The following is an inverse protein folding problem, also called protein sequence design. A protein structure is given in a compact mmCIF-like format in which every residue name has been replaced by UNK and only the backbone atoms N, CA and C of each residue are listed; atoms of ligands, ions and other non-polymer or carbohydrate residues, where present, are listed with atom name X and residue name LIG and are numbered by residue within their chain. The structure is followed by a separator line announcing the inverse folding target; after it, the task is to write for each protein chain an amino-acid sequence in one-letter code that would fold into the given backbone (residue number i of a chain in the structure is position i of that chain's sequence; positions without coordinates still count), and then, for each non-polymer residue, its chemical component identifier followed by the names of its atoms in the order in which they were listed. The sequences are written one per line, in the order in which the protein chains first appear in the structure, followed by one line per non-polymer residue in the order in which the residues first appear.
data_IF_297712693671
#
_entry.id   IF_297712693671
#
_cell.length_a   1.000
_cell.length_b   1.000
_cell.length_c   1.000
_cell.angle_alpha   90.00
_cell.angle_beta   90.00
_cell.angle_gamma   90.00
#
_symmetry.space_group_name_H-M   'P 1'
#
loop_
_entity.id
_entity.type
_entity.pdbx_description
1 polymer ?
#
# COMPACT_ATOMS: atom_id res chain seq x y z
N UNK A 1 -12.48 -53.33 24.44
CA UNK A 1 -12.21 -52.05 23.70
C UNK A 1 -11.74 -52.50 22.39
N UNK A 2 -12.73 -52.77 21.21
CA UNK A 2 -12.36 -53.58 19.90
C UNK A 2 -11.27 -52.79 18.90
N UNK A 3 -10.48 -53.21 18.15
CA UNK A 3 -9.75 -52.54 17.08
C UNK A 3 -9.69 -51.34 16.72
N UNK A 4 -11.20 -51.27 15.66
CA UNK A 4 -11.92 -50.15 15.53
C UNK A 4 -11.67 -49.28 16.09
N UNK A 5 -11.94 -49.46 17.97
CA UNK A 5 -12.14 -48.24 18.52
C UNK A 5 -10.61 -47.51 18.50
N UNK A 6 -9.71 -48.45 18.96
CA UNK A 6 -8.45 -47.42 18.87
C UNK A 6 -8.18 -46.71 17.73
N UNK A 7 -8.46 -47.57 16.55
CA UNK A 7 -7.42 -46.90 15.29
C UNK A 7 -8.67 -45.42 14.90
N UNK A 8 -10.31 -44.91 15.60
CA UNK A 8 -10.67 -43.94 15.52
C UNK A 8 -9.84 -43.13 16.11
N UNK A 9 -9.77 -43.56 17.68
CA UNK A 9 -8.94 -42.72 18.88
C UNK A 9 -7.77 -42.51 18.52
N UNK A 10 -6.54 -42.72 17.53
CA UNK A 10 -5.07 -42.73 17.20
C UNK A 10 -5.19 -41.95 16.09
N UNK A 11 -6.29 -42.12 15.18
CA UNK A 11 -7.03 -41.20 13.88
C UNK A 11 -6.94 -39.59 14.73
N UNK A 12 -8.04 -39.85 15.32
CA UNK A 12 -8.54 -38.55 16.44
C UNK A 12 -7.38 -37.60 16.83
N UNK A 13 -6.78 -38.42 17.11
CA UNK A 13 -5.60 -37.76 18.17
C UNK A 13 -4.53 -37.18 17.19
N UNK A 14 -4.10 -37.75 16.02
CA UNK A 14 -3.55 -37.70 15.09
C UNK A 14 -3.39 -36.39 14.46
N UNK A 15 -5.18 -36.57 14.22
CA UNK A 15 -5.97 -35.03 13.65
C UNK A 15 -5.70 -33.92 14.35
N UNK A 16 -6.27 -34.28 15.63
CA UNK A 16 -5.74 -32.90 16.65
C UNK A 16 -4.71 -32.61 16.81
N UNK A 17 -3.48 -33.54 16.50
CA UNK A 17 -2.04 -33.20 16.98
C UNK A 17 -1.55 -32.32 16.20
N UNK A 18 -2.43 -32.69 14.22
CA UNK A 18 -1.84 -31.73 13.47
C UNK A 18 -2.36 -30.96 13.14
N UNK A 19 -3.90 -30.37 13.95
CA UNK A 19 -4.40 -29.20 13.64
C UNK A 19 -3.68 -27.97 14.79
N UNK A 20 -3.35 -28.89 15.79
CA UNK A 20 -2.97 -27.83 16.74
C UNK A 20 -1.27 -27.63 16.65
N UNK A 21 -0.64 -28.36 15.67
CA UNK A 21 0.69 -27.32 15.44
C UNK A 21 0.20 -27.09 14.28
N UNK A 22 -0.75 -27.25 12.95
CA UNK A 22 -1.27 -26.04 11.70
C UNK A 22 -1.21 -25.00 12.69
N UNK A 23 -2.42 -24.89 13.71
CA UNK A 23 -2.85 -23.78 14.30
C UNK A 23 -1.48 -22.70 14.90
N UNK A 24 -0.27 -23.58 15.91
CA UNK A 24 0.47 -22.70 16.15
C UNK A 24 1.15 -22.14 14.84
N UNK A 25 1.74 -23.28 13.97
CA UNK A 25 2.47 -22.23 12.80
C UNK A 25 1.54 -21.39 11.92
N UNK A 26 0.35 -21.53 11.53
CA UNK A 26 -0.62 -20.46 11.21
C UNK A 26 -0.25 -18.98 12.24
N UNK A 27 -0.46 -18.97 13.35
CA UNK A 27 -0.26 -17.77 14.41
C UNK A 27 0.87 -17.42 14.07
N UNK A 28 1.67 -18.18 14.12
CA UNK A 28 3.96 -17.78 13.79
C UNK A 28 3.11 -16.97 12.79
N UNK A 29 3.27 -17.67 11.46
CA UNK A 29 3.71 -16.64 10.17
C UNK A 29 2.17 -15.93 9.45
N UNK A 30 1.59 -15.66 10.58
CA UNK A 30 0.46 -14.59 10.57
C UNK A 30 1.54 -13.51 11.19
N UNK A 31 1.59 -13.70 12.60
CA UNK A 31 2.36 -12.67 13.09
C UNK A 31 3.34 -12.35 12.25
N UNK A 32 4.43 -13.17 12.54
CA UNK A 32 5.88 -12.76 11.04
C UNK A 32 5.59 -11.77 10.06
N UNK A 33 3.90 -12.16 8.98
CA UNK A 33 3.68 -11.62 7.95
C UNK A 33 3.42 -9.89 8.50
N UNK A 34 2.10 -10.15 9.49
CA UNK A 34 1.69 -8.58 9.42
C UNK A 34 1.87 -7.87 10.84
N UNK A 35 2.98 -8.08 11.82
CA UNK A 35 3.20 -7.50 12.59
C UNK A 35 5.06 -7.09 12.87
N UNK A 36 5.30 -6.51 11.29
CA UNK A 36 6.84 -5.76 11.08
C UNK A 36 7.51 -5.13 12.48
N UNK A 37 8.70 -5.90 13.03
CA UNK A 37 9.68 -5.20 13.67
C UNK A 37 10.99 -5.09 13.52
N UNK A 38 11.43 -3.52 13.69
CA UNK A 38 10.40 -2.35 14.77
C UNK A 38 9.51 -1.80 14.02
N UNK A 39 8.74 -1.35 14.70
CA UNK A 39 7.46 -0.52 14.11
C UNK A 39 7.49 0.61 14.94
N UNK A 40 6.33 1.86 14.56
CA UNK A 40 6.07 3.01 15.02
C UNK A 40 7.06 3.71 15.19
N UNK A 41 6.93 4.71 16.47
CA UNK A 41 8.01 5.71 16.53
C UNK A 41 9.59 4.82 16.21
N UNK A 42 9.43 4.09 17.01
CA UNK A 42 10.81 2.97 16.45
C UNK A 42 11.54 2.95 15.35
N UNK A 43 10.65 3.20 14.42
CA UNK A 43 11.32 2.81 13.03
C UNK A 43 11.21 4.17 12.16
N UNK A 44 11.04 5.69 12.84
CA UNK A 44 11.39 6.89 12.58
C UNK A 44 12.51 7.07 11.77
N UNK A 45 13.71 6.81 12.31
CA UNK A 45 14.82 7.18 12.05
C UNK A 45 15.51 6.32 10.70
N UNK A 46 14.93 4.87 11.01
CA UNK A 46 15.36 4.36 9.42
C UNK A 46 14.58 4.89 8.47
N UNK A 47 13.55 4.65 8.79
CA UNK A 47 12.57 5.71 7.53
C UNK A 47 13.78 6.76 7.26
N UNK A 48 13.80 7.83 7.79
CA UNK A 48 13.92 8.94 7.55
C UNK A 48 15.49 8.74 6.66
N UNK A 49 16.53 7.81 7.60
CA UNK A 49 17.76 7.51 6.57
C UNK A 49 17.07 7.06 5.13
N UNK A 50 16.10 6.25 5.15
CA UNK A 50 16.02 5.24 3.62
C UNK A 50 15.13 6.71 2.80
N UNK A 51 14.53 7.41 2.97
CA UNK A 51 14.06 8.78 2.45
C UNK A 51 15.03 9.60 1.66
N UNK A 52 16.35 9.74 2.53
CA UNK A 52 17.43 10.69 2.24
C UNK A 52 18.39 9.78 1.03
N UNK A 53 18.19 8.49 1.57
CA UNK A 53 19.27 7.68 0.29
C UNK A 53 18.26 7.41 -1.31
N UNK A 54 17.40 7.93 -0.97
CA UNK A 54 16.03 7.65 -2.53
C UNK A 54 16.44 9.37 -2.88
N UNK A 55 16.11 10.01 -2.11
CA UNK A 55 16.23 11.42 -2.48
C UNK A 55 17.30 12.29 -1.50
N UNK A 56 18.63 12.80 -2.07
CA UNK A 56 19.26 13.16 -0.86
C UNK A 56 19.16 14.78 -1.00
N UNK A 57 18.90 14.94 0.72
CA UNK A 57 18.11 16.25 1.07
C UNK A 57 17.01 16.42 1.33
N UNK A 58 15.65 15.35 1.09
CA UNK A 58 14.66 15.53 1.35
C UNK A 58 14.04 15.41 2.48
N UNK A 59 14.56 14.92 3.49
CA UNK A 59 14.18 14.92 4.96
C UNK A 59 14.53 16.48 5.42
N UNK A 60 15.43 17.15 5.07
CA UNK A 60 16.00 18.84 5.56
C UNK A 60 15.18 19.24 4.84
N UNK A 61 14.67 19.41 3.47
CA UNK A 61 13.08 20.37 3.22
C UNK A 61 11.87 19.56 3.70
N UNK A 62 11.58 18.77 4.01
CA UNK A 62 10.41 18.14 4.53
C UNK A 62 10.55 18.90 6.47
N UNK A 63 11.48 18.74 6.85
CA UNK A 63 11.85 19.27 8.34
C UNK A 63 11.95 20.96 8.13
N UNK A 64 11.94 21.35 7.61
CA UNK A 64 12.33 22.88 7.47
C UNK A 64 10.80 23.23 6.94
N UNK A 65 9.91 22.59 6.09
CA UNK A 65 8.55 23.17 5.94
C UNK A 65 8.11 22.15 7.00
N UNK A 66 8.04 21.74 8.06
CA UNK A 66 7.22 21.08 8.98
C UNK A 66 7.67 22.20 10.00
N UNK A 67 8.86 22.59 10.33
CA UNK A 67 9.23 23.23 11.45
C UNK A 67 8.43 24.99 10.86
N UNK A 68 8.30 25.38 9.94
CA UNK A 68 7.38 26.16 9.10
C UNK A 68 5.79 26.24 9.31
N UNK A 69 5.41 25.24 10.00
CA UNK A 69 4.19 25.19 10.13
C UNK A 69 3.35 24.91 8.63
N UNK A 70 4.06 24.57 7.45
CA UNK A 70 3.35 24.03 5.84
C UNK A 70 3.25 23.00 6.11
N UNK A 71 3.60 22.04 6.52
CA UNK A 71 3.00 20.60 7.30
C UNK A 71 3.11 20.46 8.44
N UNK A 72 1.86 20.21 8.43
CA UNK A 72 0.93 19.87 10.11
C UNK A 72 0.92 18.19 9.60
N UNK A 73 0.69 17.86 11.05
CA UNK A 73 -0.10 16.95 11.60
C UNK A 73 -1.36 16.89 11.65
N UNK A 74 -2.19 15.79 11.42
CA UNK A 74 -3.29 15.11 11.61
C UNK A 74 -3.83 13.61 12.28
N UNK A 75 -4.74 14.02 12.98
CA UNK A 75 -5.07 12.86 13.65
C UNK A 75 -6.35 12.07 13.60
N UNK A 76 -6.90 11.01 13.13
CA UNK A 76 -8.19 10.72 13.20
C UNK A 76 -8.38 9.04 14.03
N UNK A 77 -9.76 9.01 14.48
CA UNK A 77 -9.83 7.54 14.99
C UNK A 77 -10.78 6.56 13.75
N UNK A 78 -10.21 5.54 14.24
CA UNK A 78 -10.98 4.70 12.99
C UNK A 78 -12.68 3.71 13.70
N UNK A 79 -12.77 2.99 13.01
CA UNK A 79 -14.34 2.76 13.50
C UNK A 79 -13.61 1.55 14.77
N UNK A 80 -12.30 0.76 14.84
CA UNK A 80 -11.78 -0.01 16.03
C UNK A 80 -11.44 0.95 17.30
N UNK A 81 -11.18 2.13 16.84
CA UNK A 81 -11.11 3.08 18.31
C UNK A 81 -9.68 3.01 17.91
N UNK A 82 -8.19 2.96 17.13
CA UNK A 82 -7.05 3.01 16.63
C UNK A 82 -7.37 4.28 16.49
N UNK A 83 -6.02 5.27 16.87
CA UNK A 83 -5.99 6.54 16.54
C UNK A 83 -4.69 6.69 15.06
N UNK A 84 -5.28 7.04 14.06
CA UNK A 84 -4.02 7.53 13.33
C UNK A 84 -3.93 8.10 13.07
N UNK A 85 -2.58 8.25 12.10
CA UNK A 85 -1.78 9.87 11.78
C UNK A 85 -1.97 10.12 10.39
N UNK A 86 -1.76 11.43 10.07
CA UNK A 86 -0.97 11.63 8.64
C UNK A 86 -0.86 13.13 8.73
N UNK A 87 0.38 13.29 7.45
CA UNK A 87 0.58 14.96 7.42
C UNK A 87 -0.03 15.44 6.54
N UNK A 88 -0.17 16.51 5.99
CA UNK A 88 -0.27 17.70 5.15
C UNK A 88 0.08 18.84 4.32
N UNK A 89 0.17 18.84 3.56
CA UNK A 89 0.35 20.11 3.43
C UNK A 89 -0.18 20.99 2.01
N UNK A 90 -0.53 22.25 2.16
CA UNK A 90 -0.80 22.96 0.65
C UNK A 90 0.04 22.78 -0.40
N UNK A 91 -0.45 22.94 -1.83
CA UNK A 91 0.12 23.31 -2.66
C UNK A 91 1.31 24.27 -2.20
N UNK A 92 2.53 24.27 -2.75
CA UNK A 92 3.51 25.19 -3.06
C UNK A 92 3.03 26.74 -3.62
N UNK A 93 1.93 26.94 -4.22
CA UNK A 93 1.15 28.08 -4.50
C UNK A 93 -0.15 27.69 -4.05
N UNK A 94 -0.98 27.96 -3.40
CA UNK A 94 -2.26 27.58 -2.86
C UNK A 94 -3.28 28.09 -3.87
N UNK A 95 -3.11 29.62 -4.01
CA UNK A 95 -4.06 29.99 -4.60
C UNK A 95 -4.22 29.30 -6.48
N UNK A 96 -3.57 28.67 -6.63
CA UNK A 96 -3.32 28.36 -7.92
C UNK A 96 -3.18 26.49 -8.07
N UNK A 97 -3.63 26.12 -7.10
CA UNK A 97 -3.13 24.40 -6.98
C UNK A 97 -4.20 23.70 -7.71
N UNK A 98 -3.73 22.54 -8.68
CA UNK A 98 -4.01 22.03 -9.39
C UNK A 98 -4.78 20.69 -9.17
N UNK A 99 -4.42 20.70 -7.89
CA UNK A 99 -4.91 18.85 -7.35
C UNK A 99 -4.51 18.74 -5.86
N UNK A 100 -4.95 17.47 -5.37
CA UNK A 100 -4.57 17.11 -4.38
C UNK A 100 -3.96 15.87 -4.44
N UNK A 101 -2.80 15.32 -3.92
CA UNK A 101 -2.26 13.76 -3.94
C UNK A 101 -2.05 13.16 -2.85
N UNK A 102 -2.90 12.32 -2.41
CA UNK A 102 -2.66 11.10 -1.29
C UNK A 102 -1.76 10.32 -1.83
N UNK A 103 -0.64 10.30 -1.22
CA UNK A 103 0.67 9.38 -1.19
C UNK A 103 0.61 8.25 -0.34
N UNK A 104 0.45 6.85 -0.77
CA UNK A 104 0.39 6.17 0.35
C UNK A 104 1.64 5.43 0.30
N UNK A 105 2.22 5.01 1.46
CA UNK A 105 3.46 3.90 1.98
C UNK A 105 3.64 2.41 2.01
N UNK A 106 4.71 2.31 1.62
CA UNK A 106 5.03 0.64 1.80
C UNK A 106 4.60 0.11 2.91
N UNK A 107 4.53 -1.46 3.07
CA UNK A 107 5.23 -2.28 4.05
C UNK A 107 6.30 -1.68 5.03
N UNK A 108 6.36 -1.77 5.92
CA UNK A 108 7.39 -1.18 6.78
C UNK A 108 8.02 0.04 6.70
N UNK A 109 7.02 0.87 5.81
CA UNK A 109 7.67 1.93 5.87
C UNK A 109 6.49 2.57 6.27
N UNK A 110 6.41 4.66 6.38
CA UNK A 110 5.57 5.59 6.76
C UNK A 110 5.81 6.90 5.73
N UNK A 111 5.14 7.49 6.24
CA UNK A 111 4.65 8.93 5.62
C UNK A 111 5.91 9.59 5.37
N UNK A 112 7.62 9.19 5.83
CA UNK A 112 8.54 9.92 5.45
C UNK A 112 9.20 9.45 4.12
N UNK A 113 9.00 7.94 3.91
CA UNK A 113 10.13 7.06 3.18
C UNK A 113 9.18 7.80 1.93
N UNK A 114 8.51 8.25 1.11
CA UNK A 114 7.71 8.29 0.14
C UNK A 114 7.97 10.36 -0.32
N UNK A 115 8.65 11.21 0.92
CA UNK A 115 8.77 12.52 0.69
C UNK A 115 9.30 13.04 -0.35
N UNK A 116 10.10 12.05 -1.68
CA UNK A 116 10.50 12.48 -2.44
C UNK A 116 9.19 12.61 -3.68
N UNK A 117 7.85 11.39 -3.16
CA UNK A 117 7.09 11.77 -4.78
C UNK A 117 5.95 13.32 -3.61
N UNK A 118 6.07 13.53 -2.78
CA UNK A 118 5.42 14.50 -1.67
C UNK A 118 5.86 15.84 -2.48
N UNK A 119 7.07 16.13 -2.28
CA UNK A 119 7.93 17.09 -2.95
C UNK A 119 7.79 17.19 -4.54
N UNK A 120 7.75 15.97 -5.25
CA UNK A 120 7.64 16.51 -6.62
C UNK A 120 5.52 16.59 -6.78
N UNK A 121 4.48 16.10 -6.49
CA UNK A 121 3.69 16.60 -6.25
C UNK A 121 3.30 18.39 -6.18
N UNK A 122 3.57 18.43 -4.74
CA UNK A 122 3.78 19.78 -4.12
C UNK A 122 4.71 21.02 -5.06
N UNK A 123 5.79 20.64 -5.55
CA UNK A 123 6.55 21.79 -5.92
C UNK A 123 6.92 21.87 -7.01
N UNK A 124 6.89 21.01 -7.89
CA UNK A 124 6.39 20.70 -9.16
C UNK A 124 5.05 20.90 -10.30
N UNK A 125 3.97 19.80 -9.78
CA UNK A 125 2.98 19.95 -10.01
C UNK A 125 2.26 20.66 -9.16
N UNK A 126 2.45 21.37 -8.14
CA UNK A 126 1.95 22.17 -7.50
C UNK A 126 0.26 22.29 -6.68
N UNK A 127 0.64 20.42 -6.70
CA UNK A 127 -0.73 19.89 -5.82
C UNK A 127 -0.98 20.03 -4.14
N UNK A 128 -1.67 20.05 -3.38
CA UNK A 128 -1.79 19.56 -2.41
C UNK A 128 -1.43 18.47 -1.73
N UNK A 129 -1.31 17.87 -0.75
CA UNK A 129 -0.60 16.45 -0.33
C UNK A 129 -1.20 16.24 1.08
N UNK A 130 -1.35 15.08 0.96
CA UNK A 130 -1.85 14.26 2.46
C UNK A 130 -0.75 12.81 2.10
N UNK A 131 -0.56 12.51 3.28
CA UNK A 131 0.24 11.61 3.59
C UNK A 131 -0.02 11.15 4.90
N UNK A 132 -0.56 9.53 5.18
CA UNK A 132 -1.17 9.18 5.93
C UNK A 132 -0.03 8.11 6.60
N UNK A 133 -0.01 7.92 7.30
CA UNK A 133 0.40 6.44 8.68
C UNK A 133 -0.51 5.13 8.18
N UNK A 134 -0.59 4.29 7.41
CA UNK A 134 -1.28 3.15 7.54
C UNK A 134 -1.29 2.72 9.48
N UNK A 135 -2.54 1.84 9.01
CA UNK A 135 -2.49 0.71 10.40
C UNK A 135 -1.14 0.10 10.61
N UNK A 136 -0.98 0.40 11.98
CA UNK A 136 0.50 -0.27 13.04
C UNK A 136 1.88 0.47 12.21
N UNK A 137 1.67 1.18 11.39
CA UNK A 137 3.10 1.98 10.77
C UNK A 137 3.30 4.22 11.06
N UNK A 138 4.45 3.92 11.39
CA UNK A 138 4.35 5.31 11.53
C UNK A 138 3.62 5.66 13.43
N UNK A 139 3.46 7.14 13.38
CA UNK A 139 2.26 7.60 14.19
C UNK A 139 1.16 6.76 14.56
N UNK A 140 0.55 5.94 13.33
CA UNK A 140 -0.36 5.38 13.39
C UNK A 140 -0.46 3.90 14.59
N UNK A 141 -1.63 4.05 15.59
CA UNK A 141 -1.81 3.05 16.74
C UNK A 141 -2.52 1.62 15.65
N UNK A 142 -3.01 0.76 16.09
CA UNK A 142 -3.18 -0.79 15.57
C UNK A 142 -2.89 -1.65 15.70
N UNK A 143 -3.36 -3.23 15.90
CA UNK A 143 -2.36 -4.14 15.84
C UNK A 143 -1.96 -4.81 15.20
N UNK A 144 -2.00 -4.78 13.59
CA UNK A 144 -1.21 -5.55 12.30
C UNK A 144 -1.92 -4.49 11.28
N UNK A 145 -0.44 -4.79 10.39
CA UNK A 145 -0.47 -4.47 8.93
C UNK A 145 -1.39 -4.85 8.17
N UNK A 146 -2.40 -4.47 7.60
CA UNK A 146 -3.94 -5.21 7.03
C UNK A 146 -3.31 -5.20 5.57
N UNK A 147 -2.50 -5.48 4.81
CA UNK A 147 -2.04 -5.30 4.31
C UNK A 147 -2.75 -4.89 2.45
N UNK A 148 -2.99 -3.79 2.82
CA UNK A 148 -3.88 -2.91 1.71
C UNK A 148 -5.54 -3.15 1.73
N UNK A 149 -6.30 -4.22 2.31
CA UNK A 149 -7.46 -4.60 2.39
C UNK A 149 -8.11 -3.43 3.48
N UNK A 150 -7.86 -3.92 4.65
CA UNK A 150 -8.73 -2.77 5.69
C UNK A 150 -7.82 -1.07 5.33
N UNK A 151 -6.67 -0.96 5.24
CA UNK A 151 -5.72 0.34 4.73
C UNK A 151 -6.05 0.85 3.48
N UNK A 152 -7.53 0.17 2.86
CA UNK A 152 -8.11 0.92 1.41
C UNK A 152 -8.96 2.17 2.14
N UNK A 153 -10.03 1.53 3.46
CA UNK A 153 -10.92 2.15 3.64
C UNK A 153 -10.34 3.24 4.71
N UNK A 154 -9.45 3.14 5.25
CA UNK A 154 -8.86 4.09 6.13
C UNK A 154 -7.69 5.26 5.12
N UNK A 155 -7.38 5.07 3.58
CA UNK A 155 -6.98 5.56 3.13
C UNK A 155 -7.82 6.72 2.29
N UNK A 156 -9.59 6.35 2.22
CA UNK A 156 -10.77 6.54 1.70
C UNK A 156 -11.23 8.06 2.54
N UNK A 157 -11.21 7.51 3.83
CA UNK A 157 -11.37 8.61 4.95
C UNK A 157 -10.29 9.51 4.57
N UNK A 158 -8.57 9.23 4.61
CA UNK A 158 -7.73 10.43 4.59
C UNK A 158 -8.35 11.06 3.10
N UNK A 159 -8.32 10.61 2.23
CA UNK A 159 -8.66 11.13 1.00
C UNK A 159 -9.92 11.99 1.19
N UNK A 160 -10.94 11.57 2.03
CA UNK A 160 -12.55 12.31 2.08
C UNK A 160 -11.77 13.55 3.02
N UNK A 161 -10.86 13.61 4.18
CA UNK A 161 -10.48 14.59 5.02
C UNK A 161 -9.72 15.25 3.88
N UNK A 162 -8.69 15.07 3.27
CA UNK A 162 -8.19 16.23 2.48
C UNK A 162 -9.28 16.85 1.65
N UNK A 163 -10.34 16.23 0.52
CA UNK A 163 -11.08 17.00 0.12
C UNK A 163 -11.47 18.26 1.28
N UNK A 164 -11.83 17.59 2.61
CA UNK A 164 -12.52 18.58 3.39
C UNK A 164 -11.74 19.61 3.48
N UNK A 165 -10.07 19.72 3.44
CA UNK A 165 -9.22 20.67 3.87
C UNK A 165 -8.51 21.94 2.94
N UNK A 166 -8.71 21.00 1.63
CA UNK A 166 -8.31 21.90 0.16
C UNK A 166 -9.48 22.53 -0.32
N UNK A 167 -10.45 21.77 -0.65
CA UNK A 167 -11.57 22.01 -1.08
C UNK A 167 -11.64 21.76 -2.44
N UNK A 168 -10.66 21.28 -3.18
CA UNK A 168 -10.28 20.80 -4.67
C UNK A 168 -10.68 19.26 -5.23
N UNK A 169 -11.48 19.78 -6.54
CA UNK A 169 -12.06 18.45 -6.74
C UNK A 169 -11.59 17.45 -7.88
N UNK A 170 -10.12 17.73 -7.93
CA UNK A 170 -9.47 16.96 -8.71
C UNK A 170 -8.14 15.94 -7.44
N UNK A 171 -7.98 15.03 -7.65
CA UNK A 171 -7.70 14.22 -6.70
C UNK A 171 -6.98 12.86 -7.29
N UNK A 172 -5.67 12.39 -6.84
CA UNK A 172 -4.65 11.49 -7.20
C UNK A 172 -4.58 10.32 -6.02
N UNK A 173 -5.24 9.12 -5.89
CA UNK A 173 -3.91 8.74 -5.01
C UNK A 173 -2.90 7.96 -5.56
N UNK A 174 -1.70 7.90 -5.32
CA UNK A 174 -0.40 6.89 -5.58
C UNK A 174 0.42 6.84 -4.32
N UNK A 175 0.10 5.25 -4.41
CA UNK A 175 0.55 4.14 -3.86
C UNK A 175 1.83 3.26 -4.19
N UNK A 176 3.27 3.08 -3.42
CA UNK A 176 4.03 2.24 -3.63
C UNK A 176 3.91 1.31 -3.06
N UNK A 177 4.33 -0.03 -3.49
CA UNK A 177 4.80 -1.63 -2.83
C UNK A 177 3.01 -1.86 -2.38
N UNK A 178 3.27 -2.09 -1.09
CA UNK A 178 2.15 -2.53 0.37
C UNK A 178 0.89 -0.67 -0.27
N UNK A 179 1.55 0.02 -0.07
CA UNK A 179 0.77 1.08 -1.08
C UNK A 179 -0.04 1.00 -2.23
N UNK A 180 0.35 0.66 -3.47
CA UNK A 180 0.16 0.56 -4.81
C UNK A 180 -0.66 -0.12 -4.61
N UNK A 181 -0.67 -1.71 -3.62
CA UNK A 181 -1.56 -2.76 -3.46
C UNK A 181 -2.97 -1.86 -2.78
N UNK A 182 -2.68 -1.23 -1.76
CA UNK A 182 -3.85 -0.45 -1.22
C UNK A 182 -4.58 0.40 -2.09
N UNK A 183 -3.99 0.92 -2.53
CA UNK A 183 -4.36 1.91 -4.07
C UNK A 183 -5.14 1.59 -4.79
N UNK A 184 -4.94 0.29 -5.54
CA UNK A 184 -5.33 -0.73 -6.31
C UNK A 184 -6.94 -1.45 -5.85
N UNK A 185 -7.10 -1.68 -4.37
CA UNK A 185 -7.59 -2.19 -3.98
C UNK A 185 -8.49 -1.45 -3.63
N UNK A 186 -8.55 -0.24 -2.87
CA UNK A 186 -9.54 1.04 -3.16
C UNK A 186 -10.01 1.57 -4.52
N UNK A 187 -9.34 1.40 -5.47
CA UNK A 187 -9.96 1.40 -6.80
C UNK A 187 -11.13 0.80 -7.49
N UNK A 188 -11.34 0.02 -6.68
CA UNK A 188 -12.72 -1.06 -6.98
C UNK A 188 -13.73 -0.86 -6.00
N UNK A 189 -13.79 0.37 -4.98
CA UNK A 189 -14.79 0.41 -4.28
C UNK A 189 -15.56 1.76 -4.16
N UNK A 190 -16.40 1.78 -4.01
CA UNK A 190 -17.84 3.52 -4.32
C UNK A 190 -17.40 4.53 -3.80
N UNK A 191 -16.13 4.79 -4.54
CA UNK A 191 -15.71 6.40 -4.35
C UNK A 191 -15.96 7.74 -4.41
N UNK A 192 -15.59 8.99 -4.14
CA UNK A 192 -16.22 10.23 -4.42
C UNK A 192 -15.76 10.44 -5.75
N UNK A 193 -16.78 11.30 -6.29
CA UNK A 193 -16.16 11.79 -7.64
C UNK A 193 -14.87 12.80 -7.60
N UNK A 194 -14.53 13.26 -6.69
CA UNK A 194 -13.09 13.96 -6.73
C UNK A 194 -11.80 13.33 -6.95
N UNK A 195 -12.39 11.87 -6.68
CA UNK A 195 -10.82 10.89 -6.78
C UNK A 195 -10.62 10.39 -8.07
N UNK A 196 -10.34 11.20 -8.72
CA UNK A 196 -10.38 11.29 -10.44
C UNK A 196 -9.12 9.73 -10.92
N UNK A 197 -7.87 9.73 -10.48
CA UNK A 197 -7.33 8.82 -10.92
C UNK A 197 -6.28 8.42 -9.52
N UNK A 198 -5.93 7.37 -10.21
CA UNK A 198 -5.15 6.21 -9.68
C UNK A 198 -3.07 5.71 -10.30
N UNK A 199 -2.46 6.12 -8.70
CA UNK A 199 -1.22 5.69 -9.47
C UNK A 199 -0.63 4.90 -8.75
N UNK A 200 -0.24 3.13 -9.40
CA UNK A 200 0.53 2.55 -8.52
C UNK A 200 1.54 1.93 -9.20
N UNK A 201 2.86 2.08 -8.28
CA UNK A 201 4.29 1.71 -8.13
C UNK A 201 4.52 0.33 -7.37
N UNK A 202 5.25 -0.72 -8.30
CA UNK A 202 5.35 -1.70 -7.79
C UNK A 202 4.75 -2.81 -7.03
N UNK A 203 2.98 -2.75 -6.79
CA UNK A 203 2.33 -3.55 -6.20
C UNK A 203 2.03 -4.84 -6.69
N UNK A 204 1.32 -5.47 -5.24
CA UNK A 204 1.51 -6.93 -5.88
C UNK A 204 -0.19 -7.35 -6.00
N UNK A 205 -0.48 -8.30 -7.08
CA UNK A 205 -1.88 -8.91 -7.91
C UNK A 205 -2.68 -8.99 -6.38
N UNK A 206 -2.15 -9.81 -4.95
CA UNK A 206 -2.48 -10.14 -3.79
C UNK A 206 -1.72 -10.57 -2.59
N UNK A 207 -2.44 -10.58 -1.49
CA UNK A 207 -1.24 -10.43 -0.88
C UNK A 207 -1.42 -12.22 -0.37
N UNK A 208 -2.01 -13.25 -0.94
CA UNK A 208 -1.73 -14.39 -1.03
C UNK A 208 -0.40 -14.34 -1.82
N UNK A 209 -0.17 -14.05 -3.38
CA UNK A 209 0.39 -14.18 -4.48
C UNK A 209 1.68 -14.17 -3.64
N UNK A 210 1.97 -12.86 -2.78
CA UNK A 210 3.13 -11.62 -2.54
C UNK A 210 3.60 -12.90 -1.73
N UNK A 211 2.94 -12.95 -0.06
CA UNK A 211 3.68 -14.07 0.81
C UNK A 211 3.53 -15.40 0.30
N UNK A 212 2.97 -15.90 -0.95
CA UNK A 212 3.57 -16.93 -1.58
C UNK A 212 5.02 -17.34 -1.80
N UNK A 213 4.97 -16.29 -2.71
CA UNK A 213 6.31 -15.94 -3.28
C UNK A 213 7.54 -15.65 -2.52
N UNK A 214 7.03 -14.51 -1.68
CA UNK A 214 8.10 -14.38 -0.11
C UNK A 214 8.42 -16.02 0.74
N UNK A 215 7.48 -16.80 0.89
CA UNK A 215 7.35 -18.13 1.33
C UNK A 215 9.04 -18.69 1.06
N UNK A 216 8.19 -19.07 -0.49
CA UNK A 216 9.28 -19.45 -1.46
C UNK A 216 10.52 -19.54 -1.44
N UNK A 217 10.94 -17.98 -1.72
CA UNK A 217 12.21 -17.38 -1.46
C UNK A 217 12.70 -17.14 -0.74
N UNK A 218 11.91 -16.82 0.25
CA UNK A 218 13.01 -16.86 1.32
C UNK A 218 13.19 -18.00 2.37
N UNK A 219 12.25 -19.00 2.40
CA UNK A 219 11.77 -20.12 3.31
C UNK A 219 12.05 -21.44 2.48
N UNK A 220 11.86 -21.55 1.45
CA UNK A 220 12.00 -22.31 0.20
C UNK A 220 10.96 -23.73 0.80
N UNK A 221 9.95 -22.67 1.00
CA UNK A 221 8.71 -23.35 1.93
C UNK A 221 7.37 -23.46 0.64
N UNK A 222 6.45 -24.65 0.25
CA UNK A 222 4.87 -24.08 -0.32
C UNK A 222 4.50 -23.79 0.47
N UNK A 223 3.36 -22.90 -0.25
CA UNK A 223 2.16 -22.53 0.14
C UNK A 223 1.22 -22.72 1.18
N UNK A 224 1.31 -24.21 0.73
CA UNK A 224 0.39 -25.36 1.49
C UNK A 224 0.71 -26.15 2.50
N UNK A 225 0.68 -26.41 3.50
CA UNK A 225 -0.09 -25.73 4.30
C UNK A 225 -0.21 -24.68 5.20
N UNK A 226 0.95 -24.00 5.09
CA UNK A 226 1.51 -22.79 6.00
C UNK A 226 0.64 -21.89 6.00
N UNK A 227 1.03 -21.19 4.65
CA UNK A 227 -0.13 -19.52 3.90
C UNK A 227 -1.32 -20.14 4.55
N UNK A 228 -2.36 -21.25 4.21
CA UNK A 228 -3.58 -21.48 4.62
C UNK A 228 -3.74 -21.59 5.80
N UNK A 229 -2.84 -22.20 7.09
CA UNK A 229 -3.17 -21.85 8.21
C UNK A 229 -3.18 -20.14 8.70
N UNK A 230 -2.08 -20.16 8.18
CA UNK A 230 -1.82 -18.27 8.43
C UNK A 230 -3.05 -17.36 7.92
N UNK A 231 -3.34 -17.70 6.62
CA UNK A 231 -4.66 -17.06 6.44
C UNK A 231 -5.94 -17.27 7.18
N UNK A 232 -6.55 -18.63 7.63
CA UNK A 232 -7.68 -18.69 8.30
C UNK A 232 -7.65 -18.09 10.08
N UNK A 233 -5.95 -18.12 10.95
CA UNK A 233 -5.35 -17.15 11.58
C UNK A 233 -5.76 -15.99 11.37
N UNK A 234 -5.50 -15.21 9.91
CA UNK A 234 -5.79 -13.99 10.03
C UNK A 234 -7.34 -13.35 10.33
N UNK A 235 -7.99 -14.46 9.39
CA UNK A 235 -9.31 -14.42 8.72
C UNK A 235 -10.04 -14.33 10.23
N UNK A 236 -9.97 -15.06 11.61
CA UNK A 236 -10.59 -15.38 12.69
C UNK A 236 -9.78 -13.90 13.45
N UNK A 237 -8.89 -12.81 12.82
CA UNK A 237 -8.07 -12.40 14.02
C UNK A 237 -8.66 -10.95 13.76
N UNK A 238 -8.84 -10.70 12.25
CA UNK A 238 -8.33 -9.20 11.98
C UNK A 238 -10.14 -9.23 10.44
N UNK A 239 -10.53 -10.44 10.78
CA UNK A 239 -11.78 -10.38 9.80
C UNK A 239 -11.61 -10.68 8.21
N UNK A 240 -10.71 -10.58 7.93
CA UNK A 240 -10.08 -10.92 6.42
C UNK A 240 -9.25 -11.70 6.27
N UNK A 241 -8.91 -12.29 5.09
CA UNK A 241 -8.13 -13.36 4.62
C UNK A 241 -6.95 -13.15 3.31
N UNK A 242 -5.78 -13.97 3.08
CA UNK A 242 -5.08 -13.67 2.80
C UNK A 242 -5.61 -13.04 0.50
N UNK A 243 -6.70 -14.19 0.64
CA UNK A 243 -6.98 -14.05 -0.92
C UNK A 243 -7.83 -13.41 -1.04
N UNK A 244 -8.85 -12.56 0.08
CA UNK A 244 -9.60 -10.95 -0.35
C UNK A 244 -8.65 -10.20 -0.59
N UNK A 245 -7.48 -9.74 -0.10
CA UNK A 245 -6.88 -8.68 -0.19
C UNK A 245 -6.35 -8.79 -1.48
N UNK A 246 -6.97 -8.38 -2.58
CA UNK A 246 -6.81 -8.54 -3.96
C UNK A 246 -6.77 -7.42 -5.10
N UNK A 247 -5.40 -7.32 -5.49
CA UNK A 247 -5.81 -5.38 -5.80
C UNK A 247 -6.51 -6.20 -7.34
N UNK A 248 -6.33 -7.44 -8.39
CA UNK A 248 -7.00 -8.21 -9.34
C UNK A 248 -8.18 -8.11 -9.26
N UNK A 249 -9.06 -8.59 -8.02
CA UNK A 249 -10.65 -8.73 -7.81
C UNK A 249 -10.87 -7.27 -8.14
N UNK A 250 -10.42 -6.01 -7.17
CA UNK A 250 -10.48 -4.97 -7.13
C UNK A 250 -10.38 -3.90 -8.88
N UNK A 251 -9.29 -4.05 -9.30
CA UNK A 251 -9.28 -3.71 -10.24
C UNK A 251 -10.28 -4.13 -11.99
N UNK A 252 -10.84 -5.12 -11.43
CA UNK A 252 -12.08 -5.23 -12.39
C UNK A 252 -12.95 -4.78 -12.39
N UNK A 253 -13.61 -4.04 -10.78
CA UNK A 253 -14.52 -2.87 -10.87
C UNK A 253 -14.27 -1.46 -11.33
N UNK A 254 -12.64 -1.42 -11.31
CA UNK A 254 -12.49 0.25 -11.49
C UNK A 254 -12.64 0.60 -12.48
N UNK A 255 -13.54 1.45 -12.89
CA UNK A 255 -13.53 2.25 -14.26
C UNK A 255 -12.52 3.97 -14.66
N UNK A 256 -12.02 4.06 -13.31
CA UNK A 256 -10.88 5.23 -13.37
C UNK A 256 -10.21 5.23 -13.86
N UNK A 257 -9.21 6.18 -14.64
CA UNK A 257 -7.56 6.01 -14.96
C UNK A 257 -6.67 5.75 -14.10
N UNK A 258 -6.10 4.79 -14.61
CA UNK A 258 -4.68 4.26 -13.14
C UNK A 258 -3.21 4.41 -14.39
N UNK A 259 -2.03 4.34 -14.06
CA UNK A 259 -0.92 4.15 -14.60
C UNK A 259 0.01 3.51 -13.52
N UNK A 260 0.24 2.09 -13.80
CA UNK A 260 0.96 1.42 -13.88
C UNK A 260 2.40 1.17 -13.69
N UNK A 261 3.22 1.15 -12.47
CA UNK A 261 4.32 1.63 -12.73
C UNK A 261 5.26 0.31 -12.17
N UNK A 262 6.38 -0.45 -12.80
CA UNK A 262 6.95 -1.25 -12.07
C UNK A 262 8.44 -1.50 -12.76
N UNK A 263 9.43 -1.50 -11.75
CA UNK A 263 10.59 -2.21 -12.00
C UNK A 263 10.79 -3.67 -13.01
N UNK A 264 11.44 -3.73 -13.89
CA UNK A 264 11.77 -5.66 -14.24
C UNK A 264 12.96 -5.92 -13.79
N UNK A 265 13.38 -5.16 -12.65
CA UNK A 265 14.41 -5.92 -11.91
C UNK A 265 13.52 -6.58 -10.69
N UNK A 266 12.27 -6.10 -10.17
CA UNK A 266 11.93 -6.07 -8.86
C UNK A 266 12.06 -7.82 -8.53
N UNK A 267 12.91 -8.26 -7.80
CA UNK A 267 13.03 -9.84 -7.08
C UNK A 267 11.57 -9.40 -5.63
N UNK A 268 11.33 -8.86 -5.14
CA UNK A 268 10.74 -8.77 -4.19
C UNK A 268 9.06 -8.57 -4.13
N UNK A 269 8.68 -8.14 -5.33
CA UNK A 269 7.23 -7.84 -5.76
C UNK A 269 7.84 -8.32 -7.38
N UNK A 270 7.90 -9.57 -7.81
CA UNK A 270 7.97 -9.72 -9.08
C UNK A 270 7.27 -9.10 -10.43
N UNK A 271 7.70 -8.61 -11.38
CA UNK A 271 7.17 -7.53 -12.40
C UNK A 271 5.76 -8.49 -13.08
N UNK A 272 5.56 -9.67 -12.66
CA UNK A 272 4.72 -10.68 -13.62
C UNK A 272 3.53 -9.96 -12.49
N UNK A 273 3.30 -9.03 -11.27
CA UNK A 273 2.42 -8.66 -10.75
C UNK A 273 1.55 -7.47 -11.27
N UNK A 274 2.66 -6.79 -12.10
CA UNK A 274 2.32 -5.34 -12.55
C UNK A 274 1.52 -5.95 -13.86
N UNK A 275 1.61 -7.02 -14.80
CA UNK A 275 1.09 -7.47 -16.04
C UNK A 275 -0.02 -8.27 -15.04
N UNK A 276 -0.74 -9.04 -14.34
CA UNK A 276 -1.45 -9.85 -13.90
C UNK A 276 -2.70 -8.23 -13.54
N UNK A 277 -2.24 -7.36 -12.57
CA UNK A 277 -2.70 -6.08 -12.11
C UNK A 277 -3.15 -5.26 -13.52
N UNK A 278 -2.20 -5.38 -14.46
CA UNK A 278 -2.97 -4.18 -15.65
C UNK A 278 -4.25 -4.98 -16.51
N UNK A 279 -3.77 -6.60 -16.61
CA UNK A 279 -4.92 -7.51 -17.26
C UNK A 279 -6.14 -7.36 -16.79
N UNK A 280 -6.24 -7.51 -15.44
CA UNK A 280 -7.14 -7.12 -14.80
C UNK A 280 -8.21 -6.31 -14.73
N UNK A 281 -7.63 -4.82 -14.67
CA UNK A 281 -8.51 -3.59 -15.21
C UNK A 281 -9.29 -3.56 -16.53
N UNK A 282 -10.31 -4.00 -16.92
CA UNK A 282 -10.85 -4.08 -18.12
C UNK A 282 -11.65 -2.83 -18.44
N UNK A 283 -12.29 -2.05 -17.75
CA UNK A 283 -12.57 -0.55 -17.77
C UNK A 283 -12.13 0.18 -17.42
N UNK A 284 -12.22 1.87 -17.86
CA UNK A 284 -11.57 3.37 -18.14
C UNK A 284 -9.92 2.69 -18.65
N UNK A 285 -9.39 4.11 -18.80
CA UNK A 285 -7.99 4.27 -19.23
C UNK A 285 -7.25 3.38 -18.15
N UNK A 286 -5.97 2.91 -19.00
CA UNK A 286 -4.75 2.39 -18.31
C UNK A 286 -3.96 2.58 -19.15
N UNK A 287 -2.62 2.45 -18.29
CA UNK A 287 -1.29 3.12 -19.14
C UNK A 287 -0.17 2.31 -17.90
N UNK A 288 0.60 1.19 -18.97
CA UNK A 288 1.44 0.79 -18.28
C UNK A 288 2.99 1.73 -18.46
N UNK A 289 3.80 1.39 -17.42
CA UNK A 289 5.39 1.95 -17.57
C UNK A 289 6.11 1.06 -16.81
N UNK A 290 7.11 0.35 -17.48
CA UNK A 290 8.37 -0.49 -17.46
C UNK A 290 9.62 0.09 -16.50
N UNK A 291 9.86 0.60 -15.70
CA UNK A 291 11.26 1.26 -15.54
C UNK A 291 12.48 -0.03 -15.34
N UNK A 292 12.90 0.31 -16.80
CA UNK A 292 14.56 -0.57 -17.06
C UNK A 292 15.21 -1.12 -15.68
N UNK A 293 15.67 -2.03 -15.17
CA UNK A 293 16.38 -1.91 -14.35
C UNK A 293 16.40 -1.50 -13.12
N UNK A 294 14.90 -0.72 -12.90
CA UNK A 294 14.82 -0.88 -11.31
C UNK A 294 14.23 -2.45 -10.73
N UNK A 295 14.91 -2.32 -8.94
CA UNK A 295 14.61 -2.54 -8.33
C UNK A 295 13.42 -2.27 -7.12
N UNK A 296 13.09 -3.32 -6.68
CA UNK A 296 11.90 -2.89 -5.81
C UNK A 296 11.85 -1.29 -4.85
N UNK A 297 10.65 -0.78 -5.39
CA UNK A 297 10.31 0.34 -5.33
C UNK A 297 11.15 1.68 -5.13
N UNK A 298 11.98 1.51 -6.57
CA UNK A 298 13.01 2.55 -7.30
C UNK A 298 12.85 3.16 -8.08
N UNK A 299 11.52 2.82 -8.71
CA UNK A 299 11.13 3.32 -10.25
C UNK A 299 11.46 4.65 -10.61
N UNK A 300 10.88 5.59 -9.44
CA UNK A 300 11.36 7.15 -9.24
C UNK A 300 13.14 7.46 -9.07
N UNK A 301 13.74 6.76 -8.18
CA UNK A 301 14.98 7.11 -7.85
C UNK A 301 16.01 6.55 -9.23
N UNK A 302 15.60 5.37 -10.32
CA UNK A 302 16.52 5.19 -11.29
C UNK A 302 16.43 5.98 -12.24
N UNK A 303 14.99 7.25 -12.47
CA UNK A 303 14.62 7.75 -13.52
C UNK A 303 14.00 8.74 -13.21
N UNK A 304 14.52 9.86 -12.06
CA UNK A 304 13.51 10.94 -11.72
C UNK A 304 12.76 11.88 -13.17
N UNK A 305 13.30 11.80 -13.81
CA UNK A 305 12.87 12.70 -14.91
C UNK A 305 11.41 12.21 -15.59
N UNK A 306 12.22 11.11 -15.93
CA UNK A 306 11.02 10.63 -16.52
C UNK A 306 9.76 9.61 -15.99
N UNK A 307 10.15 9.73 -14.82
CA UNK A 307 8.86 9.29 -13.62
C UNK A 307 8.41 10.26 -14.07
N UNK A 308 8.73 11.46 -13.00
CA UNK A 308 8.02 12.86 -12.97
C UNK A 308 7.20 13.10 -13.59
N UNK A 309 7.72 13.05 -15.45
CA UNK A 309 7.38 13.46 -16.57
C UNK A 309 6.15 12.45 -17.00
N UNK A 310 5.97 11.10 -16.85
CA UNK A 310 5.23 10.50 -17.07
C UNK A 310 3.85 10.50 -16.00
N UNK A 311 4.23 10.62 -14.39
CA UNK A 311 3.16 10.72 -14.01
C UNK A 311 2.17 12.33 -14.06
N UNK A 312 2.75 13.17 -14.42
CA UNK A 312 2.86 14.63 -14.72
C UNK A 312 1.59 14.36 -15.83
N UNK A 313 2.49 14.17 -17.01
CA UNK A 313 1.55 14.01 -18.36
C UNK A 313 0.09 12.79 -18.39
N UNK A 314 0.13 11.74 -17.35
CA UNK A 314 -1.12 11.25 -17.40
C UNK A 314 -1.92 12.06 -16.91
N UNK A 315 -1.70 12.76 -15.32
CA UNK A 315 -2.43 13.59 -14.78
C UNK A 315 -2.85 14.66 -15.87
N UNK A 316 -2.32 15.39 -16.43
CA UNK A 316 -2.81 16.10 -17.07
C UNK A 316 -3.70 15.74 -18.24
N UNK A 317 -3.62 14.46 -18.92
CA UNK A 317 -4.61 13.82 -19.58
C UNK A 317 -5.89 13.87 -19.00
N UNK A 318 -5.51 13.06 -17.90
CA UNK A 318 -7.02 13.29 -16.83
C UNK A 318 -7.66 14.27 -17.03
N UNK A 319 -7.22 15.34 -16.32
CA UNK A 319 -7.89 16.91 -15.92
C UNK A 319 -8.27 17.59 -16.80
N UNK A 320 -7.34 17.16 -18.00
CA UNK A 320 -7.98 17.75 -19.21
C UNK A 320 -9.59 17.15 -20.11
N UNK A 321 -10.06 15.72 -19.63
CA UNK A 321 -11.02 15.29 -20.06
C UNK A 321 -10.35 14.26 -20.78
N UNK A 322 -9.05 14.01 -21.33
CA UNK A 322 -8.95 13.27 -22.80
C UNK A 322 -9.13 12.20 -22.60
N UNK A 323 -8.29 11.53 -21.02
CA UNK A 323 -8.46 10.02 -20.85
C UNK A 323 -9.74 9.75 -19.59
N UNK A 324 -10.26 9.03 -19.70
CA UNK A 324 -11.37 8.83 -18.67
C UNK A 324 -11.57 7.40 -17.94
#
# INVERSE_FOLDING_TARGET
MTLKRFFLLSAAALLAANCLTGCLAGKFMSNYALKPEPHGVADIERTRAKADSLCPGVIAWYDDLHAKGIFKDVTRVDPDGDKLHAVYAPAKDPATAQGTAVVVHGYTDNHLVFMYLVKMYRDEFNYNVMVPDLEYHGYSEGEAAQMGWLDRLDVEDWAVMAHDIFKNDFMVVHGVSMGAATTMMMSGDDLPPYIRAFVEDCGYSSAWDQFAHNLQDSFHLPPFPILNSASIVTKRRYGWDFKEASSVKQLAKCDRPMLFIHGDADDFVPVSHVYKNYEAKTHGYKELYIVPGAVHANSYAKDPANYTWRVKYFLDRVKSGEIK
#
